data_IF_051746195440
#
_entry.id   IF_051746195440
#
_cell.length_a   1.000
_cell.length_b   1.000
_cell.length_c   1.000
_cell.angle_alpha   90.00
_cell.angle_beta   90.00
_cell.angle_gamma   90.00
#
_symmetry.space_group_name_H-M   'P 1'
#
loop_
_entity.id
_entity.type
_entity.pdbx_description
1 polymer ?
#
# COMPACT_ATOMS: atom_id res chain seq x y z
N UNK A 1 6.25 13.19 -9.27
CA UNK A 1 5.77 11.42 -9.26
C UNK A 1 5.58 10.92 -7.77
N UNK A 2 4.34 10.58 -7.40
CA UNK A 2 4.27 10.19 -6.22
C UNK A 2 4.94 8.85 -5.98
N UNK A 3 5.24 8.32 -4.95
CA UNK A 3 6.10 7.13 -4.62
C UNK A 3 5.22 6.51 -2.93
N UNK A 4 4.26 5.31 -3.37
CA UNK A 4 3.73 4.86 -2.42
C UNK A 4 4.60 4.04 -1.51
N UNK A 5 5.95 3.46 -2.23
CA UNK A 5 6.82 2.96 -0.96
C UNK A 5 7.02 3.82 0.34
N UNK A 6 7.76 4.74 -0.50
CA UNK A 6 7.98 6.10 0.40
C UNK A 6 7.25 7.17 1.15
N UNK A 7 5.73 6.83 0.76
CA UNK A 7 4.62 7.46 1.66
C UNK A 7 4.22 6.86 2.17
N UNK A 8 4.06 5.62 1.79
CA UNK A 8 3.58 4.86 3.22
C UNK A 8 4.89 4.23 4.54
N UNK A 9 5.91 4.68 3.69
CA UNK A 9 6.93 4.63 5.41
C UNK A 9 7.22 5.73 5.96
N UNK A 10 6.96 7.03 5.56
CA UNK A 10 6.32 8.64 5.91
C UNK A 10 5.45 8.43 6.92
N UNK A 11 3.97 7.91 6.45
CA UNK A 11 3.05 7.75 6.62
C UNK A 11 2.61 6.92 8.90
N UNK A 12 3.61 5.38 7.74
CA UNK A 12 3.98 4.13 9.00
C UNK A 12 4.84 4.83 10.23
N UNK A 13 5.60 5.91 9.71
CA UNK A 13 7.05 5.98 10.57
C UNK A 13 7.84 4.81 11.06
N UNK A 14 7.93 3.86 9.79
CA UNK A 14 9.11 2.76 9.75
C UNK A 14 10.33 2.96 9.27
N UNK A 15 11.71 2.77 10.41
CA UNK A 15 12.64 3.55 9.74
C UNK A 15 13.49 2.74 8.68
N UNK A 16 12.76 1.49 8.29
CA UNK A 16 13.13 0.90 6.60
C UNK A 16 11.78 0.34 6.00
N UNK A 17 12.20 0.46 4.36
CA UNK A 17 11.07 -0.05 3.64
C UNK A 17 10.77 -1.67 3.89
N UNK A 18 11.96 -2.17 4.61
CA UNK A 18 12.22 -3.63 4.81
C UNK A 18 11.21 -4.23 5.89
N UNK A 19 10.57 -2.62 6.85
CA UNK A 19 9.62 -2.97 7.54
C UNK A 19 8.04 -3.01 7.10
N UNK A 20 7.38 -2.64 6.03
CA UNK A 20 6.51 -2.67 5.21
C UNK A 20 5.61 -3.71 5.25
N UNK A 21 6.15 -5.12 5.11
CA UNK A 21 5.65 -6.20 5.49
C UNK A 21 5.08 -6.45 7.06
N UNK A 22 5.62 -6.01 7.38
CA UNK A 22 5.60 -6.81 8.92
C UNK A 22 4.27 -5.52 9.87
N UNK A 23 4.39 -4.83 8.94
CA UNK A 23 2.84 -3.38 9.10
C UNK A 23 2.01 -3.58 8.20
N UNK A 24 1.48 -4.75 8.05
CA UNK A 24 0.09 -4.96 6.84
C UNK A 24 -1.14 -4.34 7.40
N UNK A 25 -1.01 -4.04 8.71
CA UNK A 25 -2.81 -3.75 9.60
C UNK A 25 -2.56 -2.15 8.94
N UNK A 26 -1.18 -1.45 9.29
CA UNK A 26 -0.84 0.05 9.28
C UNK A 26 -1.53 -0.04 8.20
N UNK A 27 -0.27 -0.86 6.93
CA UNK A 27 -0.02 -0.19 5.76
C UNK A 27 -1.67 -0.10 5.10
N UNK A 28 -2.36 -1.42 5.49
CA UNK A 28 -3.94 -1.40 5.00
C UNK A 28 -5.15 -0.02 5.35
N UNK A 29 -4.55 0.39 6.82
CA UNK A 29 -5.45 1.41 7.50
C UNK A 29 -5.04 2.29 6.81
N UNK A 30 -3.59 3.09 6.02
CA UNK A 30 -3.19 4.07 5.26
C UNK A 30 -3.30 4.05 3.86
N UNK A 31 -3.54 3.09 3.24
CA UNK A 31 -4.16 2.85 1.83
C UNK A 31 -5.74 3.01 1.84
N UNK A 32 -6.81 2.63 2.91
CA UNK A 32 -7.81 3.28 3.01
C UNK A 32 -8.15 4.90 3.00
N UNK A 33 -7.13 5.60 3.13
CA UNK A 33 -6.64 6.93 3.43
C UNK A 33 -6.56 7.58 2.54
N UNK A 34 -5.81 7.43 1.66
CA UNK A 34 -4.91 7.44 0.61
C UNK A 34 -5.59 7.38 -1.18
N UNK A 35 -5.06 8.67 -1.49
CA UNK A 35 -5.91 8.24 -2.94
C UNK A 35 -4.78 7.49 -3.91
N UNK A 36 -5.33 6.28 -3.87
CA UNK A 36 -4.24 4.90 -4.51
C UNK A 36 -4.24 5.26 -6.17
N UNK A 37 -5.77 6.20 -6.63
CA UNK A 37 -5.18 6.66 -8.06
C UNK A 37 -4.50 7.92 -8.15
N UNK A 38 -3.38 8.18 -7.53
CA UNK A 38 -2.68 8.93 -7.35
C UNK A 38 -1.15 8.59 -7.80
N UNK A 39 -1.61 7.30 -7.80
CA UNK A 39 0.19 6.38 -8.23
C UNK A 39 -0.39 5.62 -9.64
N UNK A 40 0.81 5.56 -9.94
CA UNK A 40 1.38 4.38 -11.72
C UNK A 40 0.22 3.04 -10.81
N UNK A 41 -0.07 2.45 -11.76
CA UNK A 41 -0.95 0.64 -11.43
C UNK A 41 -0.08 0.00 -11.21
N UNK A 42 1.43 -0.01 -12.13
CA UNK A 42 2.62 -1.05 -12.01
C UNK A 42 3.16 -0.51 -10.43
N UNK A 43 3.18 0.46 -9.69
CA UNK A 43 3.90 0.69 -8.48
C UNK A 43 2.98 0.41 -7.69
N UNK A 44 1.61 0.62 -7.63
CA UNK A 44 0.77 -0.03 -6.64
C UNK A 44 0.93 -1.57 -6.92
N UNK A 45 0.78 -2.56 -8.19
CA UNK A 45 1.32 -3.89 -8.20
C UNK A 45 2.12 -4.79 -7.77
N UNK A 46 3.57 -4.07 -7.28
CA UNK A 46 4.84 -3.84 -7.07
C UNK A 46 4.57 -4.14 -5.30
N UNK A 47 3.64 -2.95 -4.61
CA UNK A 47 3.80 -2.71 -3.39
C UNK A 47 2.53 -3.90 -3.05
N UNK A 48 2.10 -3.93 -3.66
CA UNK A 48 0.61 -5.12 -3.26
C UNK A 48 1.10 -6.55 -3.02
N UNK A 49 1.96 -7.03 -4.12
CA UNK A 49 2.91 -7.94 -3.85
C UNK A 49 3.82 -8.16 -2.85
N UNK A 50 4.89 -6.88 -2.82
CA UNK A 50 5.70 -6.55 -1.63
C UNK A 50 5.33 -6.60 -0.23
N UNK A 51 3.87 -6.14 0.41
CA UNK A 51 3.70 -5.84 1.26
C UNK A 51 2.57 -7.09 2.14
N UNK A 52 1.79 -7.41 0.92
CA UNK A 52 0.63 -8.62 0.80
C UNK A 52 1.02 -9.84 0.65
N UNK A 53 1.88 -10.18 -0.52
CA UNK A 53 2.14 -11.09 -1.13
C UNK A 53 0.62 -11.24 -2.24
N UNK A 54 -0.20 -10.65 -2.66
CA UNK A 54 -1.13 -10.85 -2.78
C UNK A 54 -1.48 -9.56 -4.05
N UNK A 55 -1.64 -9.92 -5.60
CA UNK A 55 -1.86 -8.95 -6.35
C UNK A 55 -2.88 -7.46 -6.09
N UNK A 56 -2.38 -6.40 -6.61
CA UNK A 56 -3.06 -5.05 -6.51
C UNK A 56 -4.08 -5.14 -6.73
N UNK A 57 -5.02 -6.05 -7.49
CA UNK A 57 -6.60 -6.52 -8.00
C UNK A 57 -7.23 -6.92 -6.58
N UNK A 58 -6.61 -7.82 -5.73
CA UNK A 58 -7.36 -8.37 -4.66
C UNK A 58 -7.71 -7.30 -3.69
N UNK A 59 -6.33 -6.23 -3.99
CA UNK A 59 -6.13 -5.48 -2.21
C UNK A 59 -7.51 -4.23 -2.73
N UNK A 60 -7.62 -4.21 -4.53
CA UNK A 60 -8.58 -2.96 -4.74
C UNK A 60 -10.06 -3.61 -4.76
N UNK A 61 -10.46 -4.66 -5.16
CA UNK A 61 -11.22 -5.31 -4.60
C UNK A 61 -11.72 -5.64 -3.37
N UNK A 62 -10.90 -5.87 -2.54
CA UNK A 62 -10.85 -5.46 -0.68
C UNK A 62 -11.10 -4.21 -0.34
N UNK A 63 -10.55 -3.26 -0.46
CA UNK A 63 -11.12 -2.05 -0.33
C UNK A 63 -12.20 -0.98 -0.96
N UNK A 64 -12.67 -1.79 -1.85
CA UNK A 64 -14.19 -1.68 -2.69
C UNK A 64 -15.06 -2.42 -2.07
N UNK A 65 -14.88 -3.58 -1.11
CA UNK A 65 -16.08 -3.73 -0.46
C UNK A 65 -16.21 -3.36 0.96
N UNK A 66 -15.13 -3.17 1.25
CA UNK A 66 -15.45 -2.01 2.89
C UNK A 66 -15.85 -0.78 2.68
N UNK A 67 -16.93 -0.30 2.02
CA UNK A 67 -17.38 1.45 1.76
C UNK A 67 -18.79 0.89 2.05
#
# INVERSE_FOLDING_TARGET
>A
MKDIFTDMQAKIGCPYLSDLPYYKRTVWFEMKRLCLSDYPKKQLEDFSRYVFGVPYAVIQEALTREE
#
